data_IF_355273608805
#
_entry.id   IF_355273608805
#
_cell.length_a   1.000
_cell.length_b   1.000
_cell.length_c   1.000
_cell.angle_alpha   90.00
_cell.angle_beta   90.00
_cell.angle_gamma   90.00
#
_symmetry.space_group_name_H-M   'P 1'
#
loop_
_entity.id
_entity.type
_entity.pdbx_description
1 polymer ?
#
# COMPACT_ATOMS: atom_id res chain seq x y z
N UNK A 1 25.13 7.97 -2.12
CA UNK A 1 23.60 8.11 -2.39
C UNK A 1 23.23 8.89 -0.71
N UNK A 2 22.19 10.07 -0.78
CA UNK A 2 21.75 10.32 0.79
C UNK A 2 21.01 9.39 1.08
N UNK A 3 20.05 9.10 2.29
CA UNK A 3 19.35 8.04 2.87
C UNK A 3 17.91 8.92 1.98
N UNK A 4 18.00 9.97 2.08
CA UNK A 4 16.12 10.50 1.28
C UNK A 4 16.46 10.37 0.05
N UNK A 5 17.71 10.41 -0.99
CA UNK A 5 17.52 9.79 -1.99
C UNK A 5 17.12 8.51 -2.65
N UNK A 6 17.60 7.49 -1.25
CA UNK A 6 17.38 5.94 -1.46
C UNK A 6 15.95 6.31 -1.55
N UNK A 7 15.25 6.76 -0.25
CA UNK A 7 13.21 6.56 0.09
C UNK A 7 12.93 7.23 -1.15
N UNK A 8 13.28 8.16 -1.81
CA UNK A 8 12.46 8.52 -2.85
C UNK A 8 12.42 7.75 -4.00
N UNK A 9 13.67 6.78 -4.62
CA UNK A 9 13.76 6.68 -5.12
C UNK A 9 12.60 5.11 -4.95
N UNK A 10 12.84 4.43 -4.04
CA UNK A 10 12.08 3.19 -3.41
C UNK A 10 10.34 3.32 -3.39
N UNK A 11 10.18 4.78 -2.75
CA UNK A 11 8.65 5.25 -2.69
C UNK A 11 8.28 5.35 -4.07
N UNK A 12 9.01 5.97 -5.23
CA UNK A 12 8.46 6.13 -6.32
C UNK A 12 8.66 4.52 -7.24
N UNK A 13 9.30 3.53 -7.04
CA UNK A 13 8.97 2.25 -7.12
C UNK A 13 7.66 1.67 -6.34
N UNK A 14 7.64 1.73 -5.20
CA UNK A 14 6.00 1.72 -4.53
C UNK A 14 5.61 2.35 -5.22
N UNK A 15 4.93 3.65 -5.62
CA UNK A 15 4.30 4.05 -5.88
C UNK A 15 3.75 3.57 -7.67
N UNK A 16 4.86 3.49 -8.56
CA UNK A 16 4.54 2.72 -9.98
C UNK A 16 3.81 1.18 -9.93
N UNK A 17 4.16 0.68 -8.86
CA UNK A 17 3.91 -0.80 -8.57
C UNK A 17 2.64 -0.67 -8.04
N UNK A 18 1.97 0.13 -7.11
CA UNK A 18 0.86 -0.65 -6.25
C UNK A 18 -0.75 0.67 -7.05
N UNK A 19 0.08 1.51 -6.91
CA UNK A 19 -1.50 2.61 -7.29
C UNK A 19 -2.16 1.95 -8.94
N UNK A 20 -1.56 1.37 -9.16
CA UNK A 20 -1.75 0.45 -11.05
C UNK A 20 -2.51 -0.83 -10.24
N UNK A 21 -2.30 -1.03 -9.31
CA UNK A 21 -3.15 -2.38 -8.52
C UNK A 21 -4.16 -1.61 -7.82
N UNK A 22 -4.64 -0.67 -7.44
CA UNK A 22 -5.10 0.12 -6.55
C UNK A 22 -6.47 0.27 -7.58
N UNK A 23 -5.70 1.37 -8.35
CA UNK A 23 -6.74 1.57 -9.71
C UNK A 23 -7.31 0.51 -10.48
N UNK A 24 -6.38 -0.46 -10.72
CA UNK A 24 -7.00 -1.82 -11.76
C UNK A 24 -8.77 -2.23 -10.44
N UNK A 25 -8.28 -2.72 -9.02
CA UNK A 25 -9.06 -3.51 -8.83
C UNK A 25 -10.35 -3.13 -8.27
N UNK A 26 -9.92 -1.59 -7.60
CA UNK A 26 -10.80 -0.65 -7.02
C UNK A 26 -11.69 0.56 -7.77
N UNK A 27 -11.27 0.74 -9.43
CA UNK A 27 -12.01 1.90 -10.09
C UNK A 27 -13.44 1.72 -10.33
N UNK A 28 -14.43 0.72 -10.31
CA UNK A 28 -15.89 0.84 -10.21
C UNK A 28 -15.67 1.09 -8.93
N UNK A 29 -15.45 0.99 -7.85
CA UNK A 29 -15.97 1.44 -6.27
C UNK A 29 -15.77 2.89 -6.35
N UNK A 30 -14.62 3.25 -6.43
CA UNK A 30 -13.93 4.56 -6.20
C UNK A 30 -14.48 5.69 -7.21
N UNK A 31 -15.62 5.36 -7.86
CA UNK A 31 -16.70 6.24 -8.50
C UNK A 31 -15.49 6.46 -9.72
N UNK A 32 -14.54 7.28 -9.87
CA UNK A 32 -13.74 7.05 -11.42
C UNK A 32 -12.11 6.39 -11.15
N UNK A 33 -11.48 6.46 -12.57
CA UNK A 33 -10.06 6.01 -12.59
C UNK A 33 -8.90 7.18 -11.60
N UNK A 34 -9.63 8.39 -11.84
CA UNK A 34 -8.47 9.45 -10.61
C UNK A 34 -9.11 9.47 -9.53
N UNK A 35 -10.21 8.88 -8.95
CA UNK A 35 -10.54 8.65 -7.90
C UNK A 35 -9.50 7.25 -7.34
N UNK A 36 -9.71 6.14 -8.09
CA UNK A 36 -8.82 4.94 -7.79
C UNK A 36 -6.78 5.37 -7.13
N UNK A 37 -6.45 5.89 -8.59
CA UNK A 37 -5.38 6.58 -8.39
C UNK A 37 -4.80 7.43 -7.52
N UNK A 38 -6.11 8.55 -6.96
CA UNK A 38 -5.88 9.14 -5.78
C UNK A 38 -5.74 8.75 -4.52
N UNK A 39 -6.36 7.80 -4.46
CA UNK A 39 -7.17 6.70 -3.28
C UNK A 39 -4.94 6.03 -3.09
N UNK A 40 -4.89 5.63 -4.12
CA UNK A 40 -3.88 4.83 -4.29
C UNK A 40 -2.48 5.27 -3.60
N UNK A 41 -2.51 6.38 -4.51
CA UNK A 41 -1.34 7.65 -3.66
C UNK A 41 -1.42 7.92 -2.27
N UNK A 42 -2.81 8.32 -1.69
CA UNK A 42 -3.25 9.25 -0.94
C UNK A 42 -2.83 7.91 0.46
N UNK A 43 -2.94 6.51 0.06
CA UNK A 43 -2.30 5.16 1.09
C UNK A 43 -0.99 5.39 1.12
N UNK A 44 -0.42 5.52 0.05
CA UNK A 44 1.22 5.29 0.25
C UNK A 44 1.63 6.43 0.89
N UNK A 45 0.98 7.22 0.61
CA UNK A 45 2.13 8.83 1.28
C UNK A 45 1.83 8.41 2.74
N UNK A 46 0.39 8.27 2.97
CA UNK A 46 -0.10 7.72 4.59
C UNK A 46 0.89 6.61 5.34
N UNK A 47 0.99 5.56 4.56
CA UNK A 47 1.80 5.05 5.38
C UNK A 47 3.24 4.01 5.25
N UNK A 48 3.75 4.68 3.53
CA UNK A 48 5.26 3.96 3.70
C UNK A 48 5.92 4.57 4.01
N UNK A 49 6.09 6.11 4.48
CA UNK A 49 7.01 6.64 5.50
C UNK A 49 6.99 6.03 6.64
N UNK A 50 6.17 5.69 7.27
CA UNK A 50 6.31 5.32 8.87
C UNK A 50 7.13 3.98 8.11
N UNK A 51 6.78 2.93 7.40
CA UNK A 51 7.60 1.91 7.21
C UNK A 51 8.91 2.10 7.63
N UNK A 52 9.23 2.98 6.77
CA UNK A 52 10.60 3.13 6.00
C UNK A 52 11.50 3.85 7.21
N UNK A 53 11.05 4.98 8.35
CA UNK A 53 11.55 6.00 9.22
C UNK A 53 11.48 5.18 10.34
N UNK A 54 10.20 3.70 10.33
CA UNK A 54 10.24 3.16 11.78
C UNK A 54 10.91 1.42 11.67
N UNK A 55 10.99 0.91 10.89
CA UNK A 55 11.75 -0.16 10.59
C UNK A 55 13.21 -0.71 11.29
N UNK A 56 13.91 0.45 10.48
CA UNK A 56 15.01 0.31 10.69
C UNK A 56 15.78 0.81 12.14
N UNK A 57 14.97 1.34 12.94
CA UNK A 57 15.38 1.34 14.30
C UNK A 57 14.89 0.44 15.33
N UNK A 58 14.72 -0.95 15.28
CA UNK A 58 13.79 -1.93 16.02
C UNK A 58 14.88 -2.94 15.22
N UNK A 59 15.15 -4.07 16.34
CA UNK A 59 15.45 -5.43 15.98
C UNK A 59 14.67 -6.28 16.60
N UNK A 60 14.92 -7.96 15.90
CA UNK A 60 15.20 -8.12 14.56
C UNK A 60 14.76 -7.48 13.79
N UNK A 61 15.73 -6.69 13.11
CA UNK A 61 15.07 -5.67 11.61
C UNK A 61 14.19 -6.63 10.76
N UNK A 62 14.13 -7.72 10.41
CA UNK A 62 13.52 -8.32 9.45
C UNK A 62 12.02 -8.93 10.23
N UNK A 63 11.66 -9.07 11.46
CA UNK A 63 10.66 -9.50 12.60
C UNK A 63 10.37 -8.15 12.04
N UNK A 64 10.56 -7.01 12.52
CA UNK A 64 9.66 -5.77 12.17
C UNK A 64 9.67 -5.03 10.86
N UNK A 65 9.80 -5.88 10.11
CA UNK A 65 9.67 -5.44 8.20
C UNK A 65 8.09 -6.40 8.15
N UNK A 66 8.58 -7.75 8.29
CA UNK A 66 7.56 -8.34 8.31
C UNK A 66 6.18 -7.54 9.35
N UNK A 67 6.40 -7.18 10.25
CA UNK A 67 5.22 -7.07 11.27
C UNK A 67 4.65 -5.27 10.30
N UNK A 68 5.39 -4.93 10.11
CA UNK A 68 5.11 -3.49 9.67
C UNK A 68 4.49 -3.27 8.19
N UNK A 69 4.37 -4.13 7.30
CA UNK A 69 4.43 -4.69 6.03
C UNK A 69 2.32 -4.86 6.67
N UNK A 70 2.78 -6.05 7.49
CA UNK A 70 1.11 -6.90 8.00
C UNK A 70 0.49 -5.46 8.31
N UNK A 71 0.57 -4.47 9.23
CA UNK A 71 0.40 -3.56 9.86
C UNK A 71 -0.24 -2.58 8.35
N UNK A 72 0.56 -2.43 7.86
CA UNK A 72 0.15 -1.37 6.78
C UNK A 72 -0.68 -1.84 5.95
N UNK A 73 -0.89 -3.19 5.42
CA UNK A 73 -1.69 -3.96 4.13
C UNK A 73 -3.15 -3.65 5.34
N UNK A 74 -2.92 -4.22 6.63
CA UNK A 74 -4.55 -3.79 7.48
C UNK A 74 -4.75 -2.72 7.51
N UNK A 75 -3.86 -1.39 7.74
CA UNK A 75 -4.66 -0.31 7.68
C UNK A 75 -4.96 0.37 6.22
N UNK A 76 -4.15 -0.08 5.12
CA UNK A 76 -4.83 0.79 3.97
C UNK A 76 -5.81 -0.27 3.43
N UNK A 77 -5.71 -1.91 3.61
CA UNK A 77 -6.82 -2.21 3.11
C UNK A 77 -8.30 -1.77 3.73
N UNK A 78 -8.47 -1.14 5.21
CA UNK A 78 -9.05 -0.89 5.76
C UNK A 78 -9.86 0.90 5.88
N UNK A 79 -8.70 1.59 5.49
CA UNK A 79 -9.10 2.30 4.63
C UNK A 79 -9.43 2.88 2.90
N UNK A 80 -9.11 1.66 2.39
CA UNK A 80 -10.09 1.80 1.30
C UNK A 80 -11.30 1.14 1.29
N UNK A 81 -10.98 0.74 1.94
CA UNK A 81 -12.81 -0.23 2.56
C UNK A 81 -13.55 0.61 3.37
N UNK A 82 -13.01 1.94 4.05
CA UNK A 82 -13.76 2.91 4.16
C UNK A 82 -14.27 3.84 2.88
N UNK A 83 -13.65 4.27 2.10
CA UNK A 83 -13.98 5.12 0.82
C UNK A 83 -14.46 4.71 -0.01
N UNK A 84 -14.46 3.63 -0.48
CA UNK A 84 -15.07 2.80 -1.42
C UNK A 84 -16.55 2.32 -1.75
N UNK A 85 -17.77 2.45 -2.21
CA UNK A 85 -18.58 1.94 -2.54
C UNK A 85 -19.07 0.66 -3.26
N UNK A 86 -19.02 -0.51 -2.28
CA UNK A 86 -19.69 -1.58 -2.77
C UNK A 86 -20.89 -2.01 -2.92
N UNK A 87 -21.57 -2.13 -4.25
CA UNK A 87 -23.09 -2.69 -4.52
C UNK A 87 -23.39 -3.57 -3.61
N UNK A 88 -22.80 -4.47 -2.88
CA UNK A 88 -23.28 -5.60 -2.05
C UNK A 88 -22.87 -5.21 -0.63
N UNK A 89 -22.58 -3.95 -0.26
CA UNK A 89 -22.65 -2.51 1.25
C UNK A 89 -20.92 -3.29 1.55
N UNK A 90 -21.00 -2.29 2.65
CA UNK A 90 -19.73 -2.00 3.31
C UNK A 90 -18.65 -3.47 3.54
N UNK A 91 -19.14 -4.73 3.94
CA UNK A 91 -18.57 -6.09 4.16
C UNK A 91 -17.59 -6.07 3.16
N UNK A 92 -17.99 -6.22 1.89
CA UNK A 92 -17.55 -6.54 0.23
C UNK A 92 -16.84 -4.98 0.17
N UNK A 93 -16.68 -4.09 0.64
CA UNK A 93 -16.04 -3.04 0.48
C UNK A 93 -14.63 -2.96 1.22
N UNK A 94 -14.73 -3.83 2.84
CA UNK A 94 -13.93 -4.13 3.35
C UNK A 94 -12.98 -5.50 2.81
N UNK A 95 -13.31 -6.30 2.56
CA UNK A 95 -12.85 -7.40 1.52
C UNK A 95 -12.38 -7.40 0.59
N UNK A 96 -12.58 -6.47 -0.32
CA UNK A 96 -11.78 -5.75 -1.60
C UNK A 96 -10.86 -4.75 -1.20
N UNK A 97 -10.78 -3.82 -0.01
CA UNK A 97 -9.76 -3.13 0.10
C UNK A 97 -8.89 -4.03 0.85
N UNK A 98 -8.91 -4.89 1.58
CA UNK A 98 -8.03 -5.83 1.96
C UNK A 98 -7.26 -6.92 1.09
N UNK A 99 -8.11 -7.10 0.02
CA UNK A 99 -7.85 -7.73 -1.31
C UNK A 99 -6.55 -7.01 -2.27
N UNK A 100 -7.14 -5.59 -2.17
CA UNK A 100 -5.99 -4.71 -2.99
C UNK A 100 -5.20 -4.35 -2.45
N UNK A 101 -5.10 -3.83 -0.95
CA UNK A 101 -3.81 -3.99 -0.14
C UNK A 101 -2.91 -5.11 0.12
N UNK A 102 -3.34 -6.57 -0.40
CA UNK A 102 -2.63 -7.32 0.36
C UNK A 102 -2.06 -7.53 -1.16
N UNK A 103 -2.63 -7.49 -2.39
CA UNK A 103 -1.88 -7.27 -3.69
C UNK A 103 -0.79 -6.31 -4.34
N UNK A 104 -1.10 -5.60 -3.83
CA UNK A 104 -0.62 -4.15 -3.83
C UNK A 104 1.05 -4.28 -2.87
N UNK A 105 0.72 -4.97 -1.65
CA UNK A 105 1.99 -5.04 -0.68
C UNK A 105 3.33 -5.93 -1.08
N UNK A 106 2.10 -7.39 -1.06
CA UNK A 106 2.85 -8.56 -2.01
C UNK A 106 3.66 -7.93 -3.02
N UNK A 107 3.12 -7.63 -3.99
CA UNK A 107 3.90 -7.39 -4.86
C UNK A 107 5.03 -6.30 -4.66
N UNK A 108 4.54 -4.80 -4.21
CA UNK A 108 6.05 -4.15 -4.07
C UNK A 108 6.82 -5.13 -3.10
N UNK A 109 6.66 -6.03 -1.80
CA UNK A 109 7.51 -6.30 -1.42
C UNK A 109 8.45 -7.58 -2.16
N UNK A 110 8.25 -8.14 -2.98
CA UNK A 110 8.49 -9.19 -3.67
C UNK A 110 9.29 -8.39 -5.00
N UNK A 111 9.09 -7.33 -5.74
CA UNK A 111 9.68 -7.00 -6.37
C UNK A 111 11.08 -6.48 -5.30
N UNK A 112 10.90 -6.25 -4.51
CA UNK A 112 12.07 -4.83 -3.41
C UNK A 112 13.33 -5.89 -3.14
N UNK A 113 12.41 -7.12 -2.95
CA UNK A 113 13.54 -8.52 -2.07
C UNK A 113 13.78 -9.08 -3.72
N UNK A 114 13.44 -8.60 -4.79
CA UNK A 114 14.51 -9.10 -6.01
C UNK A 114 15.18 -8.18 -6.70
N UNK A 115 15.20 -7.50 -6.00
CA UNK A 115 16.38 -6.03 -6.44
C UNK A 115 17.03 -5.73 -5.80
N UNK A 116 17.24 -6.41 -4.37
CA UNK A 116 18.64 -6.45 -3.52
C UNK A 116 19.41 -7.75 -3.76
#
# INVERSE_FOLDING_TARGET
MSYELMWLEAFALTLAIEVPIYAALLRRYAGSWFGAVALGVALQVATHPALWFFAPRFEPYWAWVVTLEVVIWLIEGLLAGLVIDHPKGKRYAYAYGLLASLCANATSTLIGLALQ
#
